data_IF_300573097257
#
_entry.id   IF_300573097257
#
_cell.length_a   1.000
_cell.length_b   1.000
_cell.length_c   1.000
_cell.angle_alpha   90.00
_cell.angle_beta   90.00
_cell.angle_gamma   90.00
#
_symmetry.space_group_name_H-M   'P 1'
#
loop_
_entity.id
_entity.type
_entity.pdbx_description
1 polymer ?
#
# COMPACT_ATOMS: atom_id res chain seq x y z
N UNK A 1 34.99 5.25 3.12
CA UNK A 1 34.20 5.93 3.21
C UNK A 1 33.12 5.39 2.32
N UNK A 2 32.49 4.20 1.98
CA UNK A 2 32.03 3.35 1.27
C UNK A 2 30.80 4.22 0.67
N UNK A 3 30.82 4.63 -0.68
CA UNK A 3 29.88 5.22 -1.13
C UNK A 3 28.27 4.10 -0.78
N UNK A 4 27.37 4.57 -0.03
CA UNK A 4 26.31 4.22 0.09
C UNK A 4 25.82 3.68 -1.20
N UNK A 5 26.02 2.54 -1.30
CA UNK A 5 25.27 1.64 -2.98
C UNK A 5 23.99 1.68 -2.61
N UNK A 6 24.01 2.72 -4.14
CA UNK A 6 22.45 3.22 -4.69
C UNK A 6 21.76 1.53 -5.00
N UNK A 7 20.81 1.54 -4.12
CA UNK A 7 20.11 0.17 -4.29
C UNK A 7 18.57 0.86 -5.70
N UNK A 8 19.23 -0.35 -6.76
CA UNK A 8 18.54 0.15 -7.86
C UNK A 8 17.19 -1.39 -7.88
N UNK A 9 16.12 -0.78 -7.39
CA UNK A 9 15.35 -2.09 -7.77
C UNK A 9 14.46 -2.80 -8.62
N UNK A 10 14.66 -2.12 -9.85
CA UNK A 10 14.15 -1.65 -11.77
C UNK A 10 12.99 -2.01 -11.53
N UNK A 11 11.93 -1.11 -10.82
CA UNK A 11 10.65 -1.42 -10.55
C UNK A 11 10.29 -1.32 -11.99
N UNK A 12 10.39 -0.16 -13.22
CA UNK A 12 9.94 -0.14 -13.81
C UNK A 12 10.30 -1.50 -14.96
N UNK A 13 11.16 -2.45 -14.85
CA UNK A 13 11.26 -3.26 -15.42
C UNK A 13 10.25 -4.65 -15.21
N UNK A 14 9.40 -4.39 -13.84
CA UNK A 14 8.48 -5.27 -13.75
C UNK A 14 6.89 -4.89 -14.07
N UNK A 15 6.08 -6.10 -14.42
CA UNK A 15 4.96 -5.73 -14.56
C UNK A 15 4.09 -5.27 -13.50
N UNK A 16 3.71 -4.47 -13.25
CA UNK A 16 2.61 -3.68 -12.43
C UNK A 16 1.22 -4.37 -12.38
N UNK A 17 0.85 -4.74 -10.73
CA UNK A 17 -0.36 -5.28 -10.79
C UNK A 17 -1.29 -4.67 -10.13
N UNK A 18 -0.68 -3.48 -9.42
CA UNK A 18 -1.90 -2.70 -9.01
C UNK A 18 -1.37 -0.96 -8.85
N UNK A 19 -2.44 -0.08 -8.95
CA UNK A 19 -1.76 1.47 -9.31
C UNK A 19 -3.33 1.92 -8.42
N UNK A 20 -3.19 2.47 -7.24
CA UNK A 20 -4.11 3.46 -6.98
C UNK A 20 -4.14 4.63 -5.97
N UNK A 21 -4.51 5.51 -6.97
CA UNK A 21 -4.03 7.11 -6.20
C UNK A 21 -5.38 7.45 -5.68
N UNK A 22 -5.01 8.33 -3.94
CA UNK A 22 -6.10 8.73 -2.89
C UNK A 22 -5.33 9.90 -2.19
N UNK A 23 -6.44 10.47 -1.97
CA UNK A 23 -6.24 11.81 -1.60
C UNK A 23 -5.40 11.64 -0.05
N UNK A 24 -4.42 12.62 0.08
CA UNK A 24 -3.48 12.26 1.63
C UNK A 24 -3.99 12.71 2.51
N UNK A 25 -5.19 13.59 2.77
CA UNK A 25 -5.61 13.64 4.22
C UNK A 25 -6.21 12.21 4.69
N UNK A 26 -7.16 11.45 3.46
CA UNK A 26 -7.85 10.38 3.81
C UNK A 26 -6.87 9.19 4.20
N UNK A 27 -5.80 9.28 3.41
CA UNK A 27 -4.93 7.92 4.02
C UNK A 27 -3.77 8.62 4.93
N UNK A 28 -3.55 9.98 5.57
CA UNK A 28 -3.32 10.31 6.62
C UNK A 28 -3.98 9.93 7.93
N UNK A 29 -5.46 9.77 7.65
CA UNK A 29 -6.12 9.18 8.36
C UNK A 29 -6.21 7.56 8.65
N UNK A 30 -6.21 6.97 7.56
CA UNK A 30 -5.75 5.63 7.43
C UNK A 30 -4.85 5.13 8.12
N UNK A 31 -3.31 5.86 7.86
CA UNK A 31 -2.16 5.34 8.33
C UNK A 31 -2.18 5.79 10.13
N UNK A 32 -2.43 6.40 10.67
CA UNK A 32 -2.93 7.05 11.82
C UNK A 32 -3.81 6.31 13.28
N UNK A 33 -4.60 5.44 12.13
CA UNK A 33 -5.80 4.60 12.67
C UNK A 33 -4.98 2.53 12.68
N UNK A 34 -3.94 3.01 11.88
CA UNK A 34 -2.95 1.85 12.04
C UNK A 34 -2.40 1.30 13.43
N UNK A 35 -2.23 -0.03 13.93
CA UNK A 35 -2.19 -0.43 14.82
C UNK A 35 -0.14 -0.23 14.80
N UNK A 36 0.34 0.57 15.82
CA UNK A 36 1.53 0.60 15.93
C UNK A 36 2.61 -0.43 16.57
N UNK A 37 1.99 -1.57 16.71
CA UNK A 37 2.35 -2.72 17.48
C UNK A 37 2.32 -3.67 16.57
N UNK A 38 2.04 -3.34 15.98
CA UNK A 38 2.03 -4.39 14.71
C UNK A 38 3.85 -4.20 13.97
N UNK A 39 4.54 -5.18 13.65
CA UNK A 39 5.79 -5.40 13.14
C UNK A 39 5.44 -5.63 11.32
N UNK A 40 4.11 -5.74 10.88
CA UNK A 40 3.80 -5.85 9.37
C UNK A 40 2.49 -5.30 8.99
N UNK A 41 2.44 -4.35 7.76
CA UNK A 41 1.73 -3.69 7.27
C UNK A 41 1.13 -4.50 6.09
N UNK A 42 0.13 -5.68 5.93
CA UNK A 42 -0.50 -5.92 4.85
C UNK A 42 -1.62 -5.17 3.93
N UNK A 43 -1.44 -5.17 2.56
CA UNK A 43 -1.62 -4.67 1.76
C UNK A 43 -2.34 -5.68 0.88
N UNK A 44 -3.67 -5.49 0.42
CA UNK A 44 -4.61 -6.18 -0.36
C UNK A 44 -4.87 -5.61 -1.15
N UNK A 45 -5.06 -5.94 -2.43
CA UNK A 45 -6.12 -5.31 -3.55
C UNK A 45 -6.79 -6.07 -4.22
N UNK A 46 -8.52 -5.91 -4.27
CA UNK A 46 -9.32 -6.90 -4.82
C UNK A 46 -9.79 -6.20 -6.05
N UNK A 47 -9.31 -6.84 -6.75
CA UNK A 47 -9.78 -6.32 -8.62
C UNK A 47 -11.10 -6.24 -8.91
N UNK A 48 -11.46 -5.40 -9.63
CA UNK A 48 -12.43 -5.89 -10.36
C UNK A 48 -12.59 -6.98 -11.50
N UNK A 49 -13.69 -8.00 -11.81
CA UNK A 49 -14.47 -8.35 -11.01
C UNK A 49 -15.51 -8.57 -10.01
N UNK A 50 -14.16 -8.29 -8.74
CA UNK A 50 -14.80 -9.36 -7.79
C UNK A 50 -15.96 -8.40 -7.19
N UNK A 51 -16.84 -8.93 -6.25
CA UNK A 51 -17.17 -8.00 -5.24
C UNK A 51 -16.84 -6.96 -4.59
N UNK A 52 -17.09 -5.93 -4.40
CA UNK A 52 -16.32 -5.08 -3.75
C UNK A 52 -15.14 -4.36 -3.99
N UNK A 53 -14.60 -4.26 -4.73
CA UNK A 53 -13.50 -3.57 -5.06
C UNK A 53 -12.27 -2.86 -4.26
N UNK A 54 -11.46 -3.01 -3.63
CA UNK A 54 -11.14 -2.13 -2.77
C UNK A 54 -9.50 -2.63 -2.62
N UNK A 55 -8.69 -1.20 -2.38
CA UNK A 55 -7.71 -1.24 -1.68
C UNK A 55 -7.84 -1.35 0.21
N UNK A 56 -6.92 -2.86 0.89
CA UNK A 56 -7.06 -3.18 2.25
C UNK A 56 -5.87 -2.52 2.59
N UNK A 57 -5.53 -2.02 3.95
CA UNK A 57 -4.65 -1.71 5.04
C UNK A 57 -4.67 -3.04 5.85
N UNK A 58 -3.85 -3.39 6.43
CA UNK A 58 -4.39 -4.09 7.29
C UNK A 58 -2.78 -4.76 8.28
N UNK A 59 -3.09 -4.27 9.62
CA UNK A 59 -2.29 -4.70 10.82
C UNK A 59 -2.68 -5.87 11.67
N UNK A 60 -1.54 -6.51 12.35
CA UNK A 60 -2.25 -7.39 13.07
C UNK A 60 -1.41 -6.97 14.88
N UNK A 61 -2.17 -6.57 15.73
CA UNK A 61 -1.40 -5.79 16.95
C UNK A 61 -2.08 -6.51 18.05
N UNK A 62 -1.29 -6.22 19.17
CA UNK A 62 -1.53 -7.12 20.34
C UNK A 62 -3.18 -6.87 20.97
N UNK A 63 -3.94 -5.92 20.36
CA UNK A 63 -5.27 -5.67 20.73
C UNK A 63 -6.43 -6.70 19.84
N UNK A 64 -5.49 -7.26 18.37
CA UNK A 64 -6.34 -7.88 17.56
C UNK A 64 -5.91 -7.64 15.86
N UNK A 65 -6.54 -7.61 14.92
CA UNK A 65 -6.66 -7.24 13.80
C UNK A 65 -7.11 -6.08 13.05
N UNK A 66 -6.70 -4.60 12.46
CA UNK A 66 -7.24 -3.71 12.29
C UNK A 66 -7.40 -4.04 10.84
N UNK A 67 -8.44 -3.93 10.25
CA UNK A 67 -8.56 -3.27 8.53
C UNK A 67 -9.41 -2.02 8.19
N UNK A 68 -8.67 -1.50 7.25
CA UNK A 68 -9.43 -0.23 6.50
C UNK A 68 -9.08 -0.13 5.20
N UNK A 69 -10.46 -0.25 4.92
CA UNK A 69 -10.75 -0.40 3.37
C UNK A 69 -11.02 1.36 2.64
N UNK A 70 -10.07 1.34 1.45
CA UNK A 70 -10.95 2.33 0.14
C UNK A 70 -11.48 1.72 -0.33
N UNK A 71 -12.66 1.38 -1.44
CA UNK A 71 -13.27 1.22 -1.88
C UNK A 71 -13.44 1.85 -3.14
N UNK A 72 -13.11 0.83 -4.33
CA UNK A 72 -12.60 1.68 -5.79
C UNK A 72 -13.43 2.87 -6.31
N UNK A 73 -14.87 2.72 -5.47
CA UNK A 73 -15.38 4.16 -6.06
C UNK A 73 -16.04 5.14 -5.13
N UNK A 74 -15.30 4.92 -4.06
CA UNK A 74 -15.27 6.22 -2.92
C UNK A 74 -14.70 7.69 -3.46
N UNK A 75 -15.18 8.14 -2.68
CA UNK A 75 -14.54 9.65 -2.91
C UNK A 75 -13.41 10.09 -3.09
N UNK A 76 -12.20 9.66 -2.18
CA UNK A 76 -10.80 9.25 -1.80
C UNK A 76 -9.89 8.71 -2.70
N UNK A 77 -10.77 7.87 -3.77
CA UNK A 77 -10.25 6.96 -4.30
C UNK A 77 -10.14 7.55 -5.74
N UNK A 78 -9.03 8.29 -6.43
CA UNK A 78 -9.15 9.23 -7.74
C UNK A 78 -8.43 7.92 -9.42
N UNK A 79 -8.10 6.87 -8.72
CA UNK A 79 -7.80 5.85 -9.76
C UNK A 79 -7.37 4.70 -8.84
N UNK A 80 -7.68 3.60 -9.64
CA UNK A 80 -8.19 2.58 -8.98
C UNK A 80 -7.71 1.39 -10.41
N UNK A 81 -6.39 1.00 -10.66
CA UNK A 81 -6.12 0.27 -11.89
C UNK A 81 -5.50 -1.73 -11.40
N UNK A 82 -6.02 -2.21 -11.83
CA UNK A 82 -5.53 -3.67 -11.53
C UNK A 82 -5.46 -4.60 -13.09
N UNK A 83 -4.07 -4.86 -12.93
CA UNK A 83 -4.18 -6.03 -13.92
C UNK A 83 -4.82 -7.60 -13.56
N UNK A 84 -4.48 -7.82 -12.82
CA UNK A 84 -4.74 -9.02 -12.83
C UNK A 84 -6.87 -9.22 -11.47
N UNK A 85 -6.98 -10.24 -12.28
CA UNK A 85 -8.47 -10.58 -11.56
C UNK A 85 -8.94 -11.54 -10.29
N UNK A 86 -7.47 -11.57 -9.73
CA UNK A 86 -7.68 -12.45 -8.31
C UNK A 86 -6.69 -11.19 -7.86
N UNK A 87 -7.59 -11.60 -5.62
CA UNK A 87 -6.81 -11.02 -5.60
C UNK A 87 -5.46 -10.62 -5.13
N UNK A 88 -4.49 -9.67 -4.67
CA UNK A 88 -3.13 -9.88 -4.75
C UNK A 88 -2.94 -8.90 -3.46
N UNK A 89 -1.83 -10.10 -2.64
CA UNK A 89 -1.69 -9.52 -1.12
C UNK A 89 -0.48 -9.32 -0.79
N UNK A 90 0.61 -8.17 -0.26
CA UNK A 90 2.23 -8.73 -0.30
C UNK A 90 2.26 -7.46 1.35
N UNK A 91 2.89 -8.24 2.38
CA UNK A 91 3.29 -7.70 3.61
C UNK A 91 4.54 -6.79 3.49
N UNK A 92 4.62 -5.91 4.12
CA UNK A 92 5.76 -5.08 4.51
C UNK A 92 6.01 -4.80 6.08
N UNK A 93 7.39 -4.94 6.56
CA UNK A 93 8.03 -4.12 7.87
C UNK A 93 7.27 -3.07 7.89
N UNK A 94 6.13 -2.73 8.63
CA UNK A 94 5.68 -1.24 9.56
C UNK A 94 7.24 -0.74 9.49
N UNK A 95 7.85 -0.75 10.29
CA UNK A 95 8.58 0.31 10.57
C UNK A 95 9.58 0.78 9.94
N UNK A 96 9.66 0.08 8.23
CA UNK A 96 10.40 0.39 7.18
C UNK A 96 9.69 1.54 6.54
N UNK A 97 8.18 1.42 7.20
CA UNK A 97 7.46 2.24 6.27
C UNK A 97 6.68 3.77 6.64
N UNK A 98 7.21 3.91 8.37
CA UNK A 98 7.10 4.88 8.66
C UNK A 98 7.67 6.41 8.55
N UNK A 99 8.82 6.51 7.47
CA UNK A 99 8.73 7.20 7.27
C UNK A 99 8.32 8.41 6.29
N UNK A 100 8.08 7.40 4.98
CA UNK A 100 6.90 7.68 4.03
C UNK A 100 5.42 8.06 4.82
N UNK A 101 5.01 7.20 5.72
CA UNK A 101 3.69 7.12 6.17
C UNK A 101 3.35 8.49 6.65
N UNK A 102 4.21 8.83 7.33
CA UNK A 102 4.22 10.38 7.90
C UNK A 102 4.66 11.43 7.29
N UNK A 103 5.61 11.80 7.18
CA UNK A 103 6.58 13.20 6.92
C UNK A 103 6.55 13.66 5.44
N UNK A 104 6.35 12.47 4.27
CA UNK A 104 6.17 12.88 2.91
C UNK A 104 4.73 12.90 2.90
N UNK A 105 4.07 11.92 3.35
CA UNK A 105 2.25 11.65 3.38
C UNK A 105 1.84 13.39 3.83
N UNK A 106 2.29 14.02 4.89
CA UNK A 106 1.47 15.14 5.43
C UNK A 106 2.08 16.53 4.71
N UNK A 107 2.61 16.52 3.71
CA UNK A 107 3.40 17.33 2.70
C UNK A 107 2.33 17.07 1.26
N UNK A 108 1.60 16.19 0.95
CA UNK A 108 1.69 15.77 0.23
C UNK A 108 0.30 15.50 -0.69
N UNK A 109 -0.34 16.06 -1.80
CA UNK A 109 -2.10 15.98 -1.92
C UNK A 109 -2.34 15.03 -2.53
N UNK A 110 -1.92 13.95 -2.74
CA UNK A 110 -2.09 12.75 -3.31
C UNK A 110 -0.56 12.22 -3.42
N UNK A 111 -1.46 10.73 -2.65
CA UNK A 111 -0.77 9.66 -2.88
C UNK A 111 -0.69 8.30 -3.87
N UNK A 112 0.13 7.84 -4.74
CA UNK A 112 0.53 6.71 -5.72
C UNK A 112 0.56 6.08 -4.93
N UNK A 113 0.03 4.40 -4.58
CA UNK A 113 0.45 3.17 -4.28
C UNK A 113 0.54 2.24 -5.78
N UNK A 114 1.70 1.44 -5.67
CA UNK A 114 1.82 0.34 -6.84
C UNK A 114 2.58 -0.59 -6.17
N UNK A 115 1.81 -1.62 -6.56
CA UNK A 115 2.70 -2.91 -6.81
C UNK A 115 2.77 -3.57 -8.02
N UNK A 116 3.88 -4.60 -7.60
CA UNK A 116 4.40 -5.23 -9.05
C UNK A 116 4.45 -6.79 -8.61
N UNK A 117 4.82 -7.45 -9.72
CA UNK A 117 4.42 -8.94 -9.70
C UNK A 117 5.31 -9.09 -8.44
N UNK A 118 6.16 -9.12 -8.19
CA UNK A 118 7.81 -8.86 -7.44
C UNK A 118 7.04 -8.73 -5.91
N UNK A 119 5.83 -8.33 -5.70
CA UNK A 119 5.37 -7.59 -4.44
C UNK A 119 6.08 -6.44 -4.18
N UNK A 120 6.84 -5.71 -4.79
CA UNK A 120 7.47 -4.70 -4.20
C UNK A 120 6.16 -3.46 -4.32
N UNK A 121 6.72 -2.69 -3.47
CA UNK A 121 5.30 -1.75 -3.36
C UNK A 121 6.41 -0.25 -3.84
N UNK A 122 5.45 0.50 -4.79
CA UNK A 122 6.34 1.85 -4.84
C UNK A 122 4.92 2.95 -3.87
N UNK A 123 4.99 4.09 -3.34
CA UNK A 123 4.66 4.88 -2.17
C UNK A 123 5.41 6.43 -3.04
N UNK A 124 4.62 6.97 -4.08
CA UNK A 124 4.94 8.54 -5.18
C UNK A 124 3.76 9.45 -4.27
N UNK A 125 4.21 10.59 -3.34
CA UNK A 125 3.81 11.37 -3.20
C UNK A 125 3.87 12.42 -3.59
N UNK A 126 2.91 13.09 -4.46
CA UNK A 126 2.67 14.45 -4.88
C UNK A 126 2.91 15.76 -3.88
N UNK A 127 3.47 16.21 -4.16
CA UNK A 127 3.67 17.36 -3.41
C UNK A 127 3.72 19.40 -3.76
N UNK A 128 3.10 19.94 -3.34
CA UNK A 128 3.15 21.17 -3.93
C UNK A 128 3.78 22.08 -3.17
N UNK A 129 4.90 22.59 -3.80
CA UNK A 129 6.06 23.83 -2.77
C UNK A 129 5.59 25.12 -2.51
N UNK A 130 4.17 25.41 -3.09
CA UNK A 130 3.63 26.58 -2.63
C UNK A 130 2.05 26.68 -3.08
N UNK A 131 1.02 27.86 -2.67
CA UNK A 131 -0.41 28.04 -2.82
C UNK A 131 -0.60 27.93 -4.04
N UNK A 132 0.13 27.81 -5.22
CA UNK A 132 -0.19 28.48 -6.89
C UNK A 132 0.71 28.58 -8.01
N UNK A 133 1.66 26.98 -7.53
CA UNK A 133 2.67 26.49 -8.30
C UNK A 133 2.07 25.59 -8.89
N UNK A 134 2.16 25.49 -10.41
CA UNK A 134 1.47 24.92 -11.05
C UNK A 134 2.33 23.34 -11.17
N UNK A 135 3.56 23.81 -10.66
CA UNK A 135 4.68 22.18 -10.82
C UNK A 135 4.66 21.75 -9.42
N UNK A 136 4.23 20.28 -9.73
CA UNK A 136 3.93 19.40 -8.63
C UNK A 136 5.78 18.48 -8.69
N UNK A 137 6.19 18.78 -7.06
CA UNK A 137 7.37 17.94 -6.81
C UNK A 137 6.78 16.41 -6.66
N UNK A 138 7.76 15.49 -6.56
CA UNK A 138 7.10 14.33 -6.13
C UNK A 138 8.39 13.32 -5.31
N UNK A 139 7.92 12.57 -3.98
CA UNK A 139 8.98 11.98 -3.72
C UNK A 139 8.33 10.49 -3.76
N UNK A 140 9.21 9.70 -3.88
CA UNK A 140 9.14 8.06 -3.89
C UNK A 140 9.90 7.24 -3.11
N UNK A 141 9.40 6.72 -2.16
CA UNK A 141 9.46 5.27 -1.34
C UNK A 141 9.60 4.00 -2.35
N UNK A 142 10.46 2.93 -1.91
CA UNK A 142 10.41 1.64 -2.23
C UNK A 142 10.40 0.84 -1.29
N UNK A 143 9.71 0.00 -0.80
CA UNK A 143 9.57 -1.56 0.01
C UNK A 143 9.43 -2.36 -1.01
N UNK A 144 10.24 -3.72 -0.26
CA UNK A 144 10.54 -4.62 -1.00
C UNK A 144 9.42 -5.81 0.38
N UNK A 145 8.72 -6.72 -0.16
CA UNK A 145 7.84 -7.42 0.46
C UNK A 145 8.40 -8.12 1.92
N UNK A 146 8.35 -8.21 2.78
CA UNK A 146 8.43 -8.69 3.94
C UNK A 146 8.04 -10.67 3.69
N UNK A 147 9.36 -11.23 3.14
CA UNK A 147 9.09 -12.71 2.78
C UNK A 147 8.93 -13.22 3.91
N UNK A 148 7.74 -13.80 4.37
CA UNK A 148 7.60 -14.94 5.33
C UNK A 148 7.88 -16.11 5.12
N UNK A 149 9.19 -16.42 5.65
CA UNK A 149 9.30 -18.28 5.87
C UNK A 149 7.84 -18.49 6.44
N UNK A 150 8.17 -19.90 5.61
CA UNK A 150 6.11 -20.50 6.14
C UNK A 150 6.46 -21.00 7.64
N UNK A 151 5.77 -19.78 8.13
CA UNK A 151 5.85 -20.27 9.54
C UNK A 151 4.28 -20.04 9.93
N UNK A 152 3.45 -20.56 10.54
CA UNK A 152 2.25 -20.63 11.27
C UNK A 152 0.72 -19.73 10.35
N UNK A 153 1.24 -18.80 9.55
CA UNK A 153 0.18 -18.22 9.16
C UNK A 153 0.16 -18.07 6.93
N UNK A 154 0.69 -19.18 7.24
CA UNK A 154 0.28 -19.67 5.41
C UNK A 154 -1.02 -20.30 5.75
N UNK A 155 -1.34 -20.33 6.43
CA UNK A 155 -2.93 -20.93 6.25
C UNK A 155 -4.01 -19.38 6.39
N UNK A 156 -3.18 -18.45 7.07
CA UNK A 156 -4.27 -17.21 7.37
C UNK A 156 -4.15 -16.51 5.64
N UNK A 157 -3.14 -16.75 4.80
CA UNK A 157 -3.27 -16.21 3.83
C UNK A 157 -4.38 -16.59 2.85
N UNK A 158 -4.59 -18.15 2.36
CA UNK A 158 -5.56 -18.65 1.84
C UNK A 158 -6.77 -18.43 2.53
N UNK A 159 -7.32 -18.13 3.60
CA UNK A 159 -8.57 -17.69 4.20
C UNK A 159 -8.88 -16.32 4.03
N UNK A 160 -7.52 -15.56 4.07
CA UNK A 160 -7.71 -14.23 3.52
C UNK A 160 -8.11 -13.66 2.29
N UNK A 161 -7.35 -14.65 1.42
CA UNK A 161 -8.10 -14.70 0.13
C UNK A 161 -9.18 -14.97 -0.62
N UNK A 162 -9.67 -16.71 0.28
CA UNK A 162 -11.09 -16.73 0.27
C UNK A 162 -12.25 -15.64 0.86
N UNK A 163 -11.72 -15.18 2.23
CA UNK A 163 -12.22 -13.71 2.41
C UNK A 163 -12.49 -12.45 1.84
N UNK A 164 -11.95 -12.18 0.89
CA UNK A 164 -11.37 -10.54 -0.08
C UNK A 164 -12.11 -11.54 -1.23
N UNK A 165 -11.75 -12.78 -2.05
CA UNK A 165 -13.09 -13.45 -3.62
C UNK A 165 -14.44 -13.49 -2.90
N UNK A 166 -14.74 -13.32 -1.43
CA UNK A 166 -16.21 -13.40 -0.94
C UNK A 166 -16.83 -12.56 -0.59
N UNK A 167 -16.42 -11.33 -0.55
CA UNK A 167 -16.71 -10.22 -0.71
C UNK A 167 -16.80 -9.91 0.87
N UNK A 168 -15.97 -10.85 2.08
CA UNK A 168 -16.02 -10.75 3.15
C UNK A 168 -15.27 -9.04 3.92
N UNK A 169 -15.74 -8.30 4.97
CA UNK A 169 -15.07 -7.86 5.27
C UNK A 169 -14.13 -7.68 6.07
#
# INVERSE_FOLDING_TARGET
MDALEVLDFDFPGSQLISKVIIKSDCMQEAFSELDVTSDVLEVATVPPPLPQPRLRLTTYGFTGTTHYDFPRDSDPVEVFECTTTEPYIARYRLALLRPATTRALSLSSRVSLRMNEKGFLSLQYMIHTGTNDPVASFVEFFCVPDVDEPNEHGYANADTLTQLRAGIP
#
